data_IF_706542305108
#
_entry.id   IF_706542305108
#
_cell.length_a   1.000
_cell.length_b   1.000
_cell.length_c   1.000
_cell.angle_alpha   90.00
_cell.angle_beta   90.00
_cell.angle_gamma   90.00
#
_symmetry.space_group_name_H-M   'P 1'
#
loop_
_entity.id
_entity.type
_entity.pdbx_description
1 polymer ?
#
# COMPACT_ATOMS: atom_id res chain seq x y z
N UNK A 1 -17.83 -17.06 12.55
CA UNK A 1 -16.98 -16.33 12.84
C UNK A 1 -15.65 -16.46 12.27
N UNK A 2 -14.62 -16.31 11.23
CA UNK A 2 -13.43 -16.34 10.74
C UNK A 2 -12.36 -15.76 11.38
N UNK A 3 -10.92 -16.72 11.60
CA UNK A 3 -9.86 -15.96 12.06
C UNK A 3 -9.02 -15.45 10.82
N UNK A 4 -8.49 -14.14 11.61
CA UNK A 4 -7.91 -12.72 10.86
C UNK A 4 -6.75 -12.07 11.66
N UNK A 5 -5.81 -11.00 10.86
CA UNK A 5 -5.08 -10.48 11.43
C UNK A 5 -5.42 -9.43 12.63
N UNK A 6 -6.75 -9.34 12.58
CA UNK A 6 -7.99 -8.35 13.30
C UNK A 6 -9.08 -9.09 13.82
N UNK A 7 -9.19 -9.28 15.19
CA UNK A 7 -10.15 -9.31 16.16
C UNK A 7 -11.60 -9.40 15.27
N UNK A 8 -12.76 -10.67 15.74
CA UNK A 8 -13.58 -10.51 15.51
C UNK A 8 -14.22 -10.58 13.71
N UNK A 9 -13.46 -10.79 12.93
CA UNK A 9 -13.28 -11.11 11.75
C UNK A 9 -14.86 -12.11 11.52
N UNK A 10 -15.82 -11.90 10.59
CA UNK A 10 -16.92 -12.36 10.23
C UNK A 10 -16.81 -12.88 8.38
N UNK A 11 -17.24 -14.14 8.19
CA UNK A 11 -17.82 -14.44 6.91
C UNK A 11 -19.41 -14.46 7.07
N UNK A 12 -20.03 -14.04 5.83
CA UNK A 12 -21.42 -13.23 5.55
C UNK A 12 -22.11 -14.44 5.15
N UNK A 13 -22.91 -15.04 5.08
CA UNK A 13 -23.39 -16.41 4.85
C UNK A 13 -25.14 -15.37 3.94
N UNK A 14 -25.55 -14.94 2.57
CA UNK A 14 -26.97 -14.42 2.09
C UNK A 14 -27.58 -15.46 1.85
N UNK A 15 -29.10 -15.57 2.37
CA UNK A 15 -30.22 -16.07 1.57
C UNK A 15 -31.17 -15.48 1.03
N UNK A 16 -31.11 -16.19 -0.48
CA UNK A 16 -32.26 -15.33 -1.29
C UNK A 16 -33.15 -16.39 -1.83
N UNK A 17 -34.31 -15.91 -2.27
CA UNK A 17 -35.16 -16.77 -2.98
C UNK A 17 -34.29 -17.07 -4.58
N UNK A 18 -33.48 -15.85 -4.60
CA UNK A 18 -32.66 -16.12 -6.30
C UNK A 18 -31.43 -17.13 -6.07
N UNK A 19 -31.21 -17.26 -5.12
CA UNK A 19 -29.96 -17.99 -4.54
C UNK A 19 -29.16 -17.92 -3.36
N UNK A 20 -28.19 -18.76 -3.14
CA UNK A 20 -26.78 -18.44 -1.55
C UNK A 20 -25.96 -17.99 -2.67
N UNK A 21 -25.51 -17.05 -1.37
CA UNK A 21 -24.00 -16.64 -2.01
C UNK A 21 -23.37 -16.61 0.02
N UNK A 22 -21.86 -17.70 -0.17
CA UNK A 22 -21.28 -17.61 1.01
C UNK A 22 -19.99 -16.27 0.53
N UNK A 23 -20.13 -15.33 1.69
CA UNK A 23 -18.35 -14.54 1.47
C UNK A 23 -17.72 -14.51 2.44
N UNK A 24 -16.07 -14.83 2.37
CA UNK A 24 -15.30 -15.26 3.26
C UNK A 24 -15.11 -13.90 4.25
N UNK A 25 -15.27 -12.83 3.74
CA UNK A 25 -14.46 -11.59 3.86
C UNK A 25 -12.63 -12.14 4.47
N UNK A 26 -12.12 -10.98 4.83
CA UNK A 26 -10.80 -11.32 4.78
C UNK A 26 -10.51 -12.60 5.73
N UNK A 27 -9.47 -13.81 5.84
CA UNK A 27 -9.27 -14.74 6.13
C UNK A 27 -8.42 -15.83 6.25
N UNK A 28 -8.29 -16.43 7.10
CA UNK A 28 -7.48 -17.65 7.38
C UNK A 28 -7.96 -18.35 8.12
N UNK A 29 -7.15 -20.02 7.89
CA UNK A 29 -8.01 -20.87 9.35
C UNK A 29 -6.37 -21.19 9.79
N UNK A 30 -6.69 -20.97 10.79
CA UNK A 30 -5.62 -20.58 12.35
C UNK A 30 -6.34 -21.62 12.98
N UNK A 31 -5.36 -22.62 13.33
CA UNK A 31 -6.13 -23.98 14.49
C UNK A 31 -5.59 -23.17 15.14
N UNK A 32 -4.74 -22.51 15.61
CA UNK A 32 -4.01 -22.19 17.09
C UNK A 32 -4.34 -20.23 17.32
N UNK A 33 -5.29 -19.71 16.85
CA UNK A 33 -5.50 -17.93 17.15
C UNK A 33 -5.35 -18.18 18.65
N UNK A 34 -4.72 -16.50 18.76
CA UNK A 34 -4.41 -16.45 20.41
C UNK A 34 -5.58 -16.07 21.84
N UNK A 35 -7.02 -15.49 20.42
CA UNK A 35 -8.12 -15.28 21.13
C UNK A 35 -9.19 -16.96 21.00
N UNK A 36 -8.69 -17.82 20.68
CA UNK A 36 -9.16 -19.23 20.66
C UNK A 36 -10.17 -19.00 19.80
N UNK A 37 -10.94 -18.33 18.91
CA UNK A 37 -11.76 -18.23 18.04
C UNK A 37 -11.16 -18.83 16.61
N UNK A 38 -11.81 -20.16 16.43
CA UNK A 38 -11.55 -20.37 15.38
C UNK A 38 -12.29 -20.37 14.10
N UNK A 39 -11.92 -20.03 12.77
CA UNK A 39 -12.76 -20.31 11.53
C UNK A 39 -13.64 -21.54 11.92
N UNK A 40 -14.91 -20.66 11.53
CA UNK A 40 -16.50 -21.92 11.94
C UNK A 40 -16.63 -22.69 10.35
N UNK A 41 -15.81 -23.47 10.76
CA UNK A 41 -16.15 -24.45 9.67
C UNK A 41 -16.96 -25.23 9.49
N UNK A 42 -17.60 -25.32 11.26
CA UNK A 42 -19.12 -26.15 10.87
C UNK A 42 -19.94 -25.73 10.30
N UNK A 43 -20.07 -24.53 10.07
CA UNK A 43 -21.08 -23.36 9.48
C UNK A 43 -20.59 -23.10 7.83
N UNK A 44 -19.30 -23.49 7.15
CA UNK A 44 -19.21 -23.63 6.34
C UNK A 44 -19.72 -24.88 6.17
N UNK A 45 -19.48 -26.01 6.33
CA UNK A 45 -19.92 -27.15 6.25
C UNK A 45 -21.55 -27.15 6.13
N UNK A 46 -22.19 -26.75 7.08
CA UNK A 46 -23.47 -26.82 6.99
C UNK A 46 -23.86 -25.87 5.86
N UNK A 47 -23.60 -24.75 5.39
CA UNK A 47 -23.66 -24.04 4.46
C UNK A 47 -23.55 -24.77 2.94
N UNK A 48 -22.97 -25.98 3.03
CA UNK A 48 -21.84 -26.88 2.06
C UNK A 48 -23.05 -27.47 1.64
N UNK A 49 -24.18 -28.16 2.62
CA UNK A 49 -24.74 -29.20 2.97
C UNK A 49 -26.30 -28.56 2.66
N UNK A 50 -26.62 -27.51 3.17
CA UNK A 50 -27.73 -26.51 2.07
C UNK A 50 -27.59 -25.90 1.14
N UNK A 51 -26.51 -25.85 0.29
CA UNK A 51 -26.09 -25.60 -1.20
C UNK A 51 -25.37 -24.16 -1.36
N UNK A 52 -24.67 -23.80 -1.69
CA UNK A 52 -23.90 -22.40 -1.53
C UNK A 52 -23.98 -22.38 -3.55
N UNK A 53 -24.64 -21.07 -3.90
CA UNK A 53 -24.91 -20.72 -5.42
C UNK A 53 -23.62 -19.78 -5.60
N UNK A 54 -22.84 -19.01 -5.42
CA UNK A 54 -22.07 -18.76 -5.20
C UNK A 54 -20.64 -18.17 -4.31
N UNK A 55 -20.23 -18.69 -3.75
CA UNK A 55 -18.72 -18.70 -2.94
C UNK A 55 -17.93 -17.56 -3.19
N UNK A 56 -17.72 -16.67 -2.59
CA UNK A 56 -16.58 -15.51 -2.50
C UNK A 56 -15.56 -15.38 -2.23
N UNK A 57 -14.02 -15.75 -2.29
CA UNK A 57 -12.92 -16.49 -1.34
C UNK A 57 -12.21 -15.33 -1.41
N UNK A 58 -11.93 -15.03 -0.49
CA UNK A 58 -10.35 -14.08 -0.44
C UNK A 58 -9.23 -14.94 -0.91
N UNK A 59 -8.46 -13.69 -1.71
CA UNK A 59 -7.22 -14.36 -3.01
C UNK A 59 -6.04 -14.28 -2.21
N UNK A 60 -5.20 -13.28 -1.67
CA UNK A 60 -4.95 -12.47 -1.37
C UNK A 60 -3.12 -13.90 -0.73
N UNK A 61 -3.63 -14.70 -0.90
CA UNK A 61 -1.84 -15.79 -0.64
C UNK A 61 -2.82 -17.35 -1.51
N UNK A 62 -3.35 -16.97 -2.33
CA UNK A 62 -3.97 -18.09 -3.24
C UNK A 62 -2.16 -18.46 -4.01
N UNK A 63 -1.65 -17.93 -4.13
CA UNK A 63 -0.39 -18.33 -4.77
C UNK A 63 1.09 -19.07 -3.85
N UNK A 64 0.62 -18.89 -2.27
CA UNK A 64 1.13 -19.49 -1.85
C UNK A 64 1.05 -20.99 -1.31
N UNK A 65 2.29 -21.97 -1.26
CA UNK A 65 1.59 -23.01 -0.78
C UNK A 65 1.58 -23.69 0.36
N UNK A 66 0.74 -24.30 0.53
CA UNK A 66 0.52 -25.18 2.24
C UNK A 66 -0.62 -24.57 2.66
N UNK A 67 -0.13 -24.02 4.23
CA UNK A 67 -0.70 -23.43 5.28
C UNK A 67 -0.28 -22.40 5.84
N UNK A 68 -0.97 -21.02 6.18
CA UNK A 68 -0.33 -20.66 7.18
C UNK A 68 -0.11 -20.63 8.45
N UNK A 69 1.32 -20.48 9.07
CA UNK A 69 1.69 -20.21 10.06
C UNK A 69 0.85 -20.09 11.28
N UNK A 70 0.15 -20.58 12.25
CA UNK A 70 -0.35 -20.16 13.42
C UNK A 70 0.11 -18.69 14.17
N UNK A 71 -1.01 -17.79 14.28
CA UNK A 71 -0.18 -16.24 15.09
C UNK A 71 0.51 -17.01 16.34
N UNK A 72 0.37 -17.94 16.71
CA UNK A 72 0.90 -18.04 18.21
C UNK A 72 2.36 -18.37 18.44
N UNK A 73 2.80 -18.80 16.93
CA UNK A 73 4.43 -19.29 17.12
C UNK A 73 5.34 -17.73 17.04
N UNK A 74 4.56 -16.66 16.53
CA UNK A 74 5.26 -15.13 16.91
C UNK A 74 5.08 -15.07 18.10
N UNK A 75 4.76 -15.19 19.32
CA UNK A 75 5.37 -15.21 20.82
C UNK A 75 6.25 -15.49 21.37
N UNK A 76 7.16 -16.76 21.04
CA UNK A 76 8.49 -17.18 20.94
C UNK A 76 9.50 -16.38 20.56
N UNK A 77 9.51 -16.09 19.65
CA UNK A 77 10.47 -15.27 19.14
C UNK A 77 10.63 -13.76 19.00
N UNK A 78 9.30 -13.29 19.37
CA UNK A 78 9.12 -11.54 20.19
C UNK A 78 10.13 -11.84 21.71
N UNK A 79 9.91 -13.14 22.04
CA UNK A 79 10.17 -13.00 23.73
C UNK A 79 11.80 -13.13 23.31
N UNK A 80 12.16 -13.95 22.34
CA UNK A 80 13.94 -14.26 21.95
C UNK A 80 14.46 -12.53 21.59
N UNK A 81 13.77 -11.76 21.14
CA UNK A 81 14.35 -10.75 20.37
C UNK A 81 14.45 -9.82 21.59
N UNK A 82 12.87 -9.77 22.26
CA UNK A 82 13.04 -8.82 23.76
C UNK A 82 14.08 -9.07 24.66
N UNK A 83 14.66 -10.82 24.93
CA UNK A 83 15.70 -11.17 25.76
C UNK A 83 17.34 -10.55 25.12
N UNK A 84 17.17 -10.69 24.01
CA UNK A 84 18.08 -10.36 23.47
C UNK A 84 18.73 -8.83 23.52
N UNK A 85 17.34 -8.03 23.23
CA UNK A 85 17.53 -6.58 23.60
C UNK A 85 18.37 -5.61 24.47
N UNK A 86 19.25 -4.77 24.50
CA UNK A 86 19.76 -4.21 25.77
C UNK A 86 19.63 -3.05 25.33
N UNK A 87 19.16 -2.39 23.88
CA UNK A 87 18.44 -0.89 24.11
C UNK A 87 17.09 -1.08 24.12
N UNK A 88 16.36 0.24 23.58
CA UNK A 88 15.02 0.67 23.19
C UNK A 88 14.76 -0.50 22.14
N UNK A 89 13.47 -0.97 22.08
CA UNK A 89 13.03 -1.61 21.45
C UNK A 89 11.33 -0.73 20.57
N UNK A 90 11.55 -0.77 19.46
CA UNK A 90 10.73 -0.44 18.64
C UNK A 90 9.61 -1.21 17.50
N UNK A 91 8.88 -1.50 17.61
CA UNK A 91 8.10 -2.37 17.29
C UNK A 91 6.77 -1.64 16.03
N UNK A 92 7.22 -1.89 14.70
CA UNK A 92 6.65 -1.40 13.85
C UNK A 92 5.17 -2.52 13.56
N UNK A 93 4.06 -2.21 13.49
CA UNK A 93 2.92 -3.00 13.18
C UNK A 93 1.47 -1.84 12.24
N UNK A 94 0.91 -2.63 11.65
CA UNK A 94 -0.50 -2.03 11.20
C UNK A 94 -1.16 -1.92 12.63
N UNK A 95 -1.94 -0.58 12.60
CA UNK A 95 -2.73 -0.16 13.71
C UNK A 95 -3.91 -1.32 13.85
N UNK A 96 -4.13 -1.80 12.95
CA UNK A 96 -5.53 -2.67 13.26
C UNK A 96 -5.31 -4.29 13.76
N UNK A 97 -3.86 -3.94 13.76
CA UNK A 97 -3.14 -5.83 13.98
C UNK A 97 -3.61 -6.10 15.47
N UNK A 98 -4.63 -6.03 16.02
CA UNK A 98 -4.55 -6.25 17.64
C UNK A 98 -3.98 -7.57 18.22
N UNK A 99 -3.98 -8.82 17.56
CA UNK A 99 -3.47 -9.32 18.33
C UNK A 99 -1.65 -9.49 18.02
N UNK A 100 -1.23 -8.96 16.79
CA UNK A 100 0.22 -8.92 17.58
C UNK A 100 1.12 -7.78 18.44
N UNK A 101 -0.20 -6.88 18.71
CA UNK A 101 -0.08 -5.49 19.40
C UNK A 101 0.05 -6.36 21.01
N UNK A 102 -0.97 -7.64 21.39
CA UNK A 102 -1.34 -8.32 22.14
C UNK A 102 0.38 -9.19 22.73
N UNK A 103 0.27 -9.73 21.53
CA UNK A 103 2.09 -10.61 21.85
C UNK A 103 3.25 -9.55 22.25
N UNK A 104 2.78 -8.28 21.70
CA UNK A 104 4.24 -7.49 22.17
C UNK A 104 4.46 -6.66 23.73
N UNK A 105 3.01 -6.66 23.82
CA UNK A 105 2.36 -5.89 25.72
C UNK A 105 2.77 -7.59 26.30
N UNK A 106 2.80 -8.92 26.11
CA UNK A 106 2.72 -9.77 26.96
C UNK A 106 4.35 -10.05 26.77
N UNK A 107 5.50 -9.77 25.75
CA UNK A 107 6.66 -9.67 25.36
C UNK A 107 7.39 -8.35 26.43
N UNK A 108 6.60 -7.16 26.39
CA UNK A 108 7.23 -6.09 27.57
C UNK A 108 6.94 -6.54 28.62
N UNK A 109 5.93 -7.32 29.27
CA UNK A 109 5.24 -7.52 30.33
C UNK A 109 6.14 -8.43 31.29
N UNK A 110 6.81 -9.48 30.14
CA UNK A 110 7.57 -10.55 30.59
C UNK A 110 9.03 -9.81 31.03
N UNK A 111 9.44 -9.07 29.90
CA UNK A 111 10.91 -8.73 30.23
C UNK A 111 10.76 -7.37 30.75
N UNK A 112 9.84 -6.99 31.93
CA UNK A 112 10.04 -5.58 32.58
C UNK A 112 10.05 -4.15 32.32
N UNK A 113 9.76 -4.34 30.93
CA UNK A 113 9.61 -3.18 30.11
C UNK A 113 8.72 -2.72 29.84
N UNK A 114 8.35 -1.37 29.65
CA UNK A 114 7.01 -0.37 29.47
C UNK A 114 7.24 -0.17 28.75
N UNK A 115 5.75 0.03 28.07
CA UNK A 115 5.22 0.51 26.51
C UNK A 115 4.53 1.71 26.20
N UNK A 116 5.44 2.11 25.07
CA UNK A 116 4.50 3.79 24.58
C UNK A 116 3.92 3.45 23.25
N UNK A 117 2.44 3.80 23.24
CA UNK A 117 1.58 3.62 22.09
C UNK A 117 2.15 5.23 21.10
N UNK A 118 2.37 5.32 19.82
CA UNK A 118 3.16 5.99 18.78
C UNK A 118 2.45 6.18 17.69
N UNK A 119 1.75 7.08 17.74
CA UNK A 119 0.89 6.99 16.26
C UNK A 119 -0.50 7.55 16.57
N UNK A 120 -1.30 8.22 16.30
CA UNK A 120 -2.87 8.39 16.40
C UNK A 120 -3.76 7.41 16.19
N UNK A 121 -3.22 6.75 15.35
CA UNK A 121 -4.40 5.26 14.62
C UNK A 121 -4.28 4.03 15.71
N UNK A 122 -2.41 3.93 16.25
CA UNK A 122 -2.08 3.12 17.00
C UNK A 122 -3.07 3.53 18.67
N UNK A 123 -3.10 4.66 19.16
CA UNK A 123 -3.71 4.99 20.18
C UNK A 123 -5.01 4.63 20.24
N UNK A 124 -5.97 5.39 19.18
CA UNK A 124 -7.14 5.01 18.82
C UNK A 124 -7.53 3.54 19.03
N UNK A 125 -6.85 2.88 18.13
CA UNK A 125 -7.73 1.24 17.71
C UNK A 125 -7.56 0.32 18.95
N UNK A 126 -6.36 0.69 19.87
CA UNK A 126 -5.74 0.31 20.80
C UNK A 126 -6.54 0.19 21.94
N UNK A 127 -7.27 1.74 22.19
CA UNK A 127 -7.83 1.78 22.53
C UNK A 127 -9.32 1.29 22.66
N UNK A 128 -9.64 1.38 21.55
CA UNK A 128 -11.37 0.79 21.17
C UNK A 128 -11.27 -0.95 21.61
N UNK A 129 -10.07 -1.54 21.20
CA UNK A 129 -9.59 -2.93 21.51
C UNK A 129 -9.92 -3.05 22.97
N UNK A 130 -9.25 -2.53 23.56
CA UNK A 130 -9.56 -2.80 25.07
C UNK A 130 -10.49 -2.19 25.72
N UNK A 131 -11.45 -1.36 25.35
CA UNK A 131 -12.44 -1.15 25.43
C UNK A 131 -13.95 -2.58 25.08
N UNK A 132 -13.50 -2.81 24.29
CA UNK A 132 -14.32 -3.91 23.73
C UNK A 132 -13.75 -5.63 24.12
N UNK A 133 -12.57 -5.53 24.82
CA UNK A 133 -12.20 -6.77 25.29
C UNK A 133 -11.04 -7.59 24.51
N UNK A 134 -11.06 -6.78 23.27
CA UNK A 134 -10.15 -7.74 22.61
C UNK A 134 -8.39 -7.69 23.23
N UNK A 135 -8.52 -6.35 23.49
CA UNK A 135 -6.57 -6.45 24.22
C UNK A 135 -6.58 -6.35 25.51
N UNK A 136 -5.65 -7.17 26.30
CA UNK A 136 -5.72 -6.89 27.46
C UNK A 136 -4.17 -6.69 28.06
N UNK A 137 -4.60 -5.30 28.92
CA UNK A 137 -3.20 -4.69 29.16
C UNK A 137 -2.76 -4.69 30.52
N UNK A 138 -1.88 -5.41 31.03
CA UNK A 138 -1.64 -4.93 33.01
C UNK A 138 -1.26 -3.65 33.04
N UNK A 139 -1.67 -3.26 34.40
CA UNK A 139 -1.60 -1.80 35.24
C UNK A 139 -0.61 -1.54 35.34
N UNK A 140 -0.16 -0.45 34.53
CA UNK A 140 0.70 0.54 34.54
C UNK A 140 1.95 0.22 33.34
N UNK A 141 0.88 -1.16 32.23
CA UNK A 141 2.40 -0.96 31.43
C UNK A 141 2.94 -0.37 30.32
N UNK A 142 1.23 0.72 29.67
CA UNK A 142 1.28 1.71 29.08
C UNK A 142 1.71 3.19 30.03
N UNK A 143 2.73 3.96 28.80
CA UNK A 143 2.57 5.06 29.94
C UNK A 143 2.92 5.94 28.54
N UNK A 144 2.72 6.50 28.94
CA UNK A 144 2.94 7.85 27.59
C UNK A 144 4.19 7.93 27.00
N UNK A 145 4.02 9.00 26.11
CA UNK A 145 5.56 8.75 25.48
C UNK A 145 6.51 10.21 25.84
N UNK A 146 6.17 10.97 26.63
CA UNK A 146 7.12 11.43 27.84
C UNK A 146 7.77 10.99 28.64
N UNK A 147 6.64 10.22 29.47
CA UNK A 147 7.58 9.47 30.59
C UNK A 147 8.18 8.28 30.34
N UNK A 148 7.96 7.25 29.47
CA UNK A 148 8.89 6.32 28.75
C UNK A 148 10.34 7.07 28.23
N UNK A 149 10.39 8.31 27.75
CA UNK A 149 12.05 8.56 27.41
C UNK A 149 12.48 9.23 28.82
N UNK A 150 11.59 8.85 30.00
CA UNK A 150 12.79 9.11 31.73
C UNK A 150 13.31 7.79 31.63
N UNK A 151 12.61 6.39 31.32
CA UNK A 151 12.95 5.02 31.87
C UNK A 151 14.50 4.91 31.23
N UNK A 152 15.44 4.23 31.88
CA UNK A 152 16.71 3.67 30.97
C UNK A 152 15.84 2.94 30.02
N UNK A 153 16.53 3.04 28.41
CA UNK A 153 16.74 2.48 27.24
C UNK A 153 16.19 1.04 27.12
N UNK A 154 16.65 -0.08 28.28
CA UNK A 154 16.20 -0.95 28.15
C UNK A 154 15.21 -1.62 28.73
N UNK A 155 14.39 -0.39 29.48
CA UNK A 155 13.33 -0.57 29.85
C UNK A 155 12.22 -0.42 28.87
N UNK A 156 12.43 0.44 27.86
CA UNK A 156 11.20 1.62 27.02
C UNK A 156 10.88 0.21 25.94
N UNK A 157 10.06 0.24 25.24
CA UNK A 157 9.33 -0.49 24.03
C UNK A 157 8.51 0.45 23.35
N UNK A 158 8.34 1.03 22.37
CA UNK A 158 7.58 1.49 21.25
C UNK A 158 6.79 1.08 20.39
N UNK A 159 5.20 1.00 20.60
CA UNK A 159 4.18 0.14 19.47
C UNK A 159 4.43 1.72 18.43
N UNK A 160 4.99 1.23 17.21
CA UNK A 160 4.83 2.56 16.07
C UNK A 160 4.01 2.26 14.94
N UNK A 161 3.25 3.20 14.31
CA UNK A 161 2.65 3.22 13.04
C UNK A 161 4.04 3.30 11.86
N UNK A 162 3.95 2.84 10.75
CA UNK A 162 4.84 3.18 9.33
C UNK A 162 5.29 2.27 9.21
N UNK A 163 5.13 0.51 9.43
CA UNK A 163 5.45 -0.89 8.92
C UNK A 163 5.60 -0.61 7.42
N UNK A 164 5.34 0.04 6.44
CA UNK A 164 5.18 0.01 4.85
C UNK A 164 5.69 1.40 4.64
N UNK A 165 6.54 1.82 5.18
CA UNK A 165 7.65 2.82 5.20
C UNK A 165 6.85 4.42 4.60
N UNK A 166 5.28 4.38 5.03
CA UNK A 166 4.83 5.66 4.99
C UNK A 166 5.50 7.07 5.31
N UNK A 167 5.75 8.24 4.54
CA UNK A 167 6.62 9.27 4.75
C UNK A 167 6.14 10.28 5.99
N UNK A 168 4.77 10.44 6.12
CA UNK A 168 4.30 10.60 7.43
C UNK A 168 4.19 9.80 8.94
N UNK A 169 4.38 8.45 8.34
CA UNK A 169 4.20 7.75 9.70
C UNK A 169 5.16 7.33 10.92
N UNK A 170 4.76 7.24 11.88
CA UNK A 170 6.00 7.12 13.00
C UNK A 170 7.04 6.89 12.88
N UNK A 171 7.43 5.79 12.24
CA UNK A 171 8.64 4.97 12.20
C UNK A 171 10.11 5.41 11.26
N UNK A 172 8.45 6.15 9.44
CA UNK A 172 9.74 6.79 9.04
C UNK A 172 9.99 8.24 9.18
N UNK A 173 9.43 8.85 10.45
CA UNK A 173 10.17 10.24 10.95
C UNK A 173 11.46 9.77 12.00
N UNK A 174 10.83 8.57 12.71
CA UNK A 174 12.09 8.00 13.79
C UNK A 174 13.31 8.07 12.87
N UNK A 175 12.85 7.11 11.35
CA UNK A 175 14.29 6.73 10.88
C UNK A 175 15.24 8.16 10.22
N UNK A 176 14.39 9.00 9.98
CA UNK A 176 15.21 10.22 10.01
C UNK A 176 15.58 11.54 10.91
N UNK A 177 15.46 10.72 12.43
CA UNK A 177 15.61 11.99 13.07
C UNK A 177 14.76 13.00 13.32
N UNK A 178 13.57 12.95 12.21
CA UNK A 178 12.66 14.14 12.56
C UNK A 178 11.23 13.60 13.46
N UNK A 179 11.05 12.75 14.38
CA UNK A 179 10.32 12.31 15.56
C UNK A 179 10.38 12.72 17.31
N UNK A 180 9.57 13.56 17.39
CA UNK A 180 9.39 14.58 18.60
C UNK A 180 10.00 13.94 20.12
N UNK A 181 9.51 12.87 20.03
CA UNK A 181 9.87 11.96 21.31
C UNK A 181 10.94 10.51 21.36
N UNK A 182 11.48 10.21 19.98
CA UNK A 182 11.91 9.00 19.79
C UNK A 182 12.95 9.06 18.76
N UNK A 183 14.41 8.88 19.42
CA UNK A 183 15.47 8.33 18.38
C UNK A 183 15.97 7.24 18.14
N UNK A 184 16.97 7.23 17.32
CA UNK A 184 17.57 5.62 17.56
C UNK A 184 18.87 6.09 17.97
N UNK A 185 19.07 5.23 18.93
CA UNK A 185 20.86 4.93 19.09
C UNK A 185 21.22 3.40 18.89
N UNK A 186 22.61 3.52 18.52
CA UNK A 186 23.28 2.30 18.51
C UNK A 186 23.25 1.19 19.41
N UNK A 187 22.60 0.26 19.31
CA UNK A 187 21.94 -1.02 19.92
C UNK A 187 20.49 -1.27 20.03
N UNK A 188 20.20 -0.06 19.53
CA UNK A 188 18.69 -0.29 19.75
C UNK A 188 18.19 -1.52 18.61
N UNK A 189 16.87 -2.01 18.90
CA UNK A 189 15.94 -2.63 18.35
C UNK A 189 15.26 -2.23 17.61
N UNK A 190 14.70 -2.66 16.31
CA UNK A 190 13.47 -2.24 16.09
C UNK A 190 13.46 -3.10 14.87
N UNK A 191 11.93 -3.98 15.04
CA UNK A 191 11.02 -5.12 14.66
C UNK A 191 9.38 -4.68 13.73
N UNK A 192 10.03 -5.10 12.66
CA UNK A 192 8.99 -4.59 11.26
C UNK A 192 8.01 -6.10 11.64
N UNK A 193 7.23 -6.10 12.31
CA UNK A 193 5.90 -7.10 12.49
C UNK A 193 4.45 -6.93 11.28
N UNK A 194 5.10 -7.27 10.32
CA UNK A 194 3.87 -6.74 9.29
C UNK A 194 4.64 -7.07 7.93
N UNK A 195 3.68 -8.02 6.96
CA UNK A 195 4.14 -8.40 5.64
C UNK A 195 4.71 -7.00 4.94
N UNK A 196 5.59 -7.07 3.91
CA UNK A 196 5.95 -6.06 3.17
C UNK A 196 4.70 -5.97 2.02
N UNK A 197 3.54 -5.12 1.53
CA UNK A 197 2.51 -4.86 0.78
C UNK A 197 3.15 -4.34 -0.45
N UNK A 198 2.84 -5.39 -1.45
CA UNK A 198 3.41 -5.22 -2.94
C UNK A 198 3.47 -3.65 -3.10
N UNK A 199 4.65 -2.82 -4.13
CA UNK A 199 4.86 -1.77 -4.24
C UNK A 199 5.06 -1.08 -3.23
N UNK A 200 5.79 -1.32 -2.07
CA UNK A 200 6.40 -0.76 -0.76
C UNK A 200 7.87 -0.71 -0.78
N UNK A 201 8.23 -1.48 -1.11
CA UNK A 201 9.08 -2.31 -1.28
C UNK A 201 10.19 -1.29 -0.86
N UNK A 202 10.32 -0.46 -2.19
CA UNK A 202 11.63 0.33 -2.01
C UNK A 202 11.40 1.61 -0.74
N UNK A 203 10.25 1.87 -0.55
CA UNK A 203 9.70 2.82 0.71
C UNK A 203 10.20 2.16 2.12
N UNK A 204 10.23 0.75 2.32
CA UNK A 204 10.65 -0.44 3.39
C UNK A 204 12.21 -0.04 3.79
N UNK A 205 12.31 -0.55 2.39
CA UNK A 205 13.85 -0.87 2.59
C UNK A 205 14.62 0.62 2.64
N UNK A 206 14.54 1.59 2.37
CA UNK A 206 15.11 3.03 2.68
C UNK A 206 14.74 2.92 4.08
N UNK A 207 13.60 3.01 4.47
CA UNK A 207 13.84 2.97 6.29
C UNK A 207 14.30 2.08 7.09
N UNK A 208 14.69 0.77 6.42
CA UNK A 208 15.24 -0.20 7.58
C UNK A 208 16.80 0.00 7.17
N UNK A 209 17.22 0.64 6.02
CA UNK A 209 18.67 1.04 5.72
C UNK A 209 18.98 2.43 6.29
N UNK A 210 18.14 2.88 6.38
CA UNK A 210 18.19 4.51 7.52
C UNK A 210 18.11 4.00 8.95
N UNK A 211 17.24 3.13 9.58
CA UNK A 211 17.33 2.51 11.11
C UNK A 211 19.03 1.90 11.04
N UNK A 212 19.54 0.67 10.20
CA UNK A 212 20.43 0.41 10.07
C UNK A 212 21.71 1.32 10.08
N UNK A 213 21.80 2.49 9.86
CA UNK A 213 22.79 3.31 9.00
C UNK A 213 23.02 4.24 10.80
N UNK A 214 21.66 4.55 11.26
CA UNK A 214 21.79 4.94 12.97
C UNK A 214 22.32 3.92 13.84
N UNK A 215 22.90 2.38 13.69
CA UNK A 215 22.90 1.29 14.56
C UNK A 215 22.26 0.53 14.91
N UNK A 216 21.09 0.51 14.51
CA UNK A 216 19.75 -0.17 15.23
C UNK A 216 19.93 -1.65 14.52
N UNK A 217 19.76 -2.33 15.77
CA UNK A 217 19.67 -3.86 14.84
C UNK A 217 17.88 -4.19 14.46
N UNK A 218 17.71 -4.52 13.01
CA UNK A 218 16.54 -4.16 12.56
C UNK A 218 16.21 -5.69 12.98
N UNK A 219 15.05 -5.97 12.77
CA UNK A 219 14.66 -7.82 12.66
C UNK A 219 13.25 -7.61 11.77
N UNK A 220 13.03 -8.26 10.84
CA UNK A 220 12.37 -8.14 9.95
C UNK A 220 11.82 -9.59 9.32
N UNK A 221 10.33 -10.04 8.91
CA UNK A 221 10.24 -11.55 7.99
C UNK A 221 11.70 -12.11 7.49
N UNK A 222 12.16 -11.52 6.84
CA UNK A 222 13.37 -12.04 5.90
C UNK A 222 14.35 -12.74 7.22
N UNK A 223 14.43 -11.75 8.32
CA UNK A 223 15.64 -12.45 9.04
C UNK A 223 14.83 -12.78 10.71
N UNK A 224 14.14 -13.04 10.88
CA UNK A 224 13.08 -13.53 12.41
C UNK A 224 11.47 -14.13 11.73
N UNK A 225 11.13 -14.76 12.17
CA UNK A 225 9.88 -15.06 11.91
C UNK A 225 8.75 -13.80 12.60
N UNK A 226 8.91 -12.90 12.50
CA UNK A 226 8.32 -11.43 13.35
C UNK A 226 7.02 -11.43 12.73
N UNK A 227 6.48 -12.10 11.91
CA UNK A 227 4.76 -12.17 11.27
C UNK A 227 4.33 -13.36 10.48
N UNK A 228 3.00 -13.23 10.50
CA UNK A 228 2.24 -14.25 9.84
C UNK A 228 1.39 -13.95 9.11
N UNK A 229 1.08 -13.77 8.05
CA UNK A 229 -0.22 -13.58 6.86
C UNK A 229 -1.74 -14.24 7.58
N UNK A 230 -2.23 -13.07 7.63
CA UNK A 230 -3.69 -13.04 8.35
C UNK A 230 -4.58 -13.41 6.75
N UNK A 231 -4.08 -13.86 5.58
CA UNK A 231 -5.44 -14.61 4.63
C UNK A 231 -4.26 -15.97 4.48
N UNK A 232 -5.88 -16.90 3.87
CA UNK A 232 -5.29 -18.21 3.98
C UNK A 232 -4.57 -18.61 2.05
N UNK A 233 -3.66 -19.47 2.91
CA UNK A 233 -2.91 -19.89 1.59
C UNK A 233 -3.58 -20.99 1.04
N UNK A 234 -2.88 -21.57 -0.23
CA UNK A 234 -3.92 -22.28 -1.08
C UNK A 234 -4.50 -23.78 -0.02
N UNK A 235 -3.18 -24.26 0.81
CA UNK A 235 -4.08 -25.20 1.32
C UNK A 235 -5.27 -25.44 1.75
N UNK A 236 -5.26 -24.30 2.52
CA UNK A 236 -6.51 -23.59 3.27
C UNK A 236 -7.74 -23.39 2.45
N UNK A 237 -7.26 -22.79 1.41
CA UNK A 237 -8.63 -22.85 0.21
C UNK A 237 -8.76 -23.77 -0.49
N UNK A 238 -8.34 -24.95 -0.75
CA UNK A 238 -8.80 -25.89 -1.22
C UNK A 238 -9.47 -26.86 -0.38
N UNK A 239 -9.33 -26.80 0.69
CA UNK A 239 -10.31 -27.39 2.15
C UNK A 239 -10.99 -26.79 2.11
N UNK A 240 -11.40 -24.94 2.23
CA UNK A 240 -12.58 -24.06 2.44
C UNK A 240 -13.49 -24.98 1.02
N UNK A 241 -12.80 -25.44 -0.11
CA UNK A 241 -13.60 -25.40 -1.39
C UNK A 241 -14.66 -26.90 -1.12
N UNK A 242 -13.32 -27.68 -0.80
CA UNK A 242 -13.75 -29.66 -0.53
C UNK A 242 -15.36 -29.00 0.67
N UNK A 243 -15.21 -28.52 1.86
CA UNK A 243 -16.24 -28.40 2.56
C UNK A 243 -17.20 -28.05 2.37
N UNK A 244 -17.44 -26.55 1.15
CA UNK A 244 -18.52 -25.95 1.00
C UNK A 244 -18.96 -26.28 -0.21
N UNK A 245 -18.12 -27.03 -1.22
CA UNK A 245 -18.41 -27.65 -2.77
C UNK A 245 -19.62 -26.65 -3.73
N UNK A 246 -18.99 -25.36 -3.61
CA UNK A 246 -20.17 -24.03 -4.00
C UNK A 246 -20.56 -24.77 -5.63
N UNK A 247 -21.32 -24.31 -6.34
CA UNK A 247 -21.09 -24.29 -7.99
C UNK A 247 -20.49 -23.71 -8.39
N UNK A 248 -20.59 -22.20 -8.07
CA UNK A 248 -20.11 -21.28 -8.67
C UNK A 248 -18.65 -20.28 -8.00
N UNK A 249 -17.87 -20.07 -8.18
CA UNK A 249 -16.78 -19.32 -7.44
C UNK A 249 -16.21 -18.13 -7.71
N UNK A 250 -16.28 -16.57 -6.85
CA UNK A 250 -15.75 -15.81 -7.32
C UNK A 250 -14.49 -15.66 -6.70
N UNK A 251 -13.28 -15.55 -6.73
CA UNK A 251 -11.87 -15.09 -6.38
C UNK A 251 -12.43 -13.49 -6.30
N UNK A 252 -12.36 -13.17 -4.88
CA UNK A 252 -12.24 -11.73 -4.46
C UNK A 252 -10.90 -11.25 -3.78
N UNK A 253 -10.92 -10.07 -3.00
CA UNK A 253 -9.67 -9.45 -2.84
C UNK A 253 -8.26 -10.14 -2.58
N UNK A 254 -7.77 -9.35 -3.94
CA UNK A 254 -6.03 -9.52 -4.60
C UNK A 254 -5.95 -8.89 -6.03
N UNK A 255 -4.92 -8.96 -6.35
CA UNK A 255 -4.39 -8.55 -7.70
C UNK A 255 -5.24 -9.80 -8.65
N UNK A 256 -5.22 -9.32 -9.73
CA UNK A 256 -5.40 -10.67 -10.93
C UNK A 256 -4.80 -11.83 -10.82
N UNK A 257 -3.60 -11.80 -10.23
CA UNK A 257 -2.81 -12.91 -10.38
C UNK A 257 -3.40 -13.69 -9.43
N UNK A 258 -4.43 -13.22 -8.37
CA UNK A 258 -4.38 -13.77 -6.88
C UNK A 258 -5.41 -14.74 -7.54
N UNK A 259 -6.46 -13.42 -7.89
CA UNK A 259 -7.62 -14.63 -8.42
C UNK A 259 -7.79 -15.17 -9.44
N UNK A 260 -6.70 -15.38 -10.29
CA UNK A 260 -6.96 -16.45 -11.43
C UNK A 260 -6.00 -17.53 -10.41
N UNK A 261 -5.34 -17.58 -9.71
CA UNK A 261 -4.49 -18.67 -8.85
C UNK A 261 -5.58 -19.34 -7.92
N UNK A 262 -6.21 -18.47 -7.46
CA UNK A 262 -7.20 -19.16 -6.52
C UNK A 262 -8.58 -19.88 -7.20
N UNK A 263 -9.01 -19.04 -8.17
CA UNK A 263 -9.98 -19.92 -9.19
C UNK A 263 -9.77 -21.25 -10.02
N UNK A 264 -8.04 -21.28 -10.26
CA UNK A 264 -7.28 -22.85 -10.63
C UNK A 264 -7.50 -23.82 -9.25
N UNK A 265 -7.67 -22.92 -7.83
CA UNK A 265 -7.59 -23.92 -6.61
C UNK A 265 -8.75 -24.24 -6.61
N UNK A 266 -10.07 -23.58 -6.86
CA UNK A 266 -11.05 -24.10 -6.80
C UNK A 266 -11.58 -25.12 -8.57
N UNK A 267 -11.25 -25.00 -9.23
CA UNK A 267 -11.12 -25.83 -10.58
C UNK A 267 -10.34 -27.34 -10.38
N UNK A 268 -9.08 -27.30 -9.22
CA UNK A 268 -8.29 -28.71 -8.75
C UNK A 268 -9.52 -29.12 -7.86
N UNK A 269 -10.51 -28.60 -7.05
CA UNK A 269 -11.69 -29.49 -6.16
C UNK A 269 -12.61 -29.67 -6.98
N UNK A 270 -13.14 -29.57 -8.26
CA UNK A 270 -13.98 -29.85 -9.26
C UNK A 270 -15.12 -28.86 -9.32
N UNK A 271 -14.78 -27.22 -8.97
CA UNK A 271 -15.68 -26.55 -10.11
C UNK A 271 -14.72 -26.49 -11.53
N UNK A 272 -16.11 -26.40 -12.12
CA UNK A 272 -16.06 -26.36 -13.51
C UNK A 272 -15.24 -24.86 -14.08
N UNK A 273 -14.49 -25.00 -14.86
CA UNK A 273 -13.57 -23.95 -15.20
C UNK A 273 -14.83 -22.75 -15.82
N UNK A 274 -15.74 -23.05 -16.23
CA UNK A 274 -17.25 -22.18 -16.87
C UNK A 274 -17.86 -21.35 -15.52
N UNK A 275 -17.45 -21.84 -14.21
CA UNK A 275 -18.38 -21.82 -13.14
C UNK A 275 -17.78 -20.84 -12.45
N UNK A 276 -16.12 -20.42 -12.86
CA UNK A 276 -15.42 -19.90 -12.01
C UNK A 276 -15.67 -18.06 -12.64
N UNK A 277 -16.09 -17.22 -12.01
CA UNK A 277 -16.04 -15.75 -12.24
C UNK A 277 -15.31 -15.06 -11.59
N UNK A 278 -13.84 -14.77 -12.60
CA UNK A 278 -13.04 -13.48 -12.69
C UNK A 278 -13.66 -11.96 -12.56
N UNK A 279 -13.78 -11.23 -11.60
CA UNK A 279 -13.97 -9.88 -11.69
C UNK A 279 -13.64 -8.78 -10.68
N UNK A 280 -13.28 -8.08 -11.74
CA UNK A 280 -12.31 -6.67 -10.97
C UNK A 280 -13.71 -5.46 -10.93
N UNK A 281 -12.59 -5.04 -9.77
CA UNK A 281 -13.99 -3.92 -9.50
C UNK A 281 -15.15 -3.18 -10.18
N UNK A 282 -15.90 -2.76 -10.16
CA UNK A 282 -17.02 -2.30 -11.05
C UNK A 282 -17.67 -3.47 -11.96
N UNK A 283 -17.05 -4.54 -11.52
CA UNK A 283 -18.14 -5.20 -12.51
C UNK A 283 -19.25 -6.06 -12.18
N UNK A 284 -20.14 -6.08 -12.40
CA UNK A 284 -21.56 -6.05 -12.21
C UNK A 284 -22.04 -8.25 -12.49
N UNK A 285 -21.97 -8.68 -11.79
CA UNK A 285 -22.44 -10.29 -11.64
C UNK A 285 -23.63 -10.35 -11.11
N UNK A 286 -24.50 -11.43 -12.21
CA UNK A 286 -25.90 -11.59 -11.85
C UNK A 286 -25.88 -13.19 -11.68
N UNK A 287 -26.55 -13.61 -10.30
CA UNK A 287 -26.96 -15.17 -9.97
C UNK A 287 -28.28 -15.17 -10.23
N UNK A 288 -28.39 -16.15 -11.43
CA UNK A 288 -29.82 -16.12 -11.68
C UNK A 288 -29.97 -17.96 -12.30
N UNK A 289 -30.85 -18.71 -12.07
CA UNK A 289 -30.84 -20.27 -12.22
C UNK A 289 -29.60 -21.06 -11.46
N UNK A 290 -28.93 -20.55 -10.40
CA UNK A 290 -28.24 -21.20 -9.72
C UNK A 290 -26.40 -20.70 -10.79
N UNK A 291 -26.78 -20.06 -11.78
CA UNK A 291 -25.18 -19.34 -12.50
C UNK A 291 -25.00 -17.90 -12.19
N UNK A 292 -23.17 -18.01 -12.35
CA UNK A 292 -22.85 -16.44 -11.87
C UNK A 292 -22.32 -16.11 -13.40
N UNK A 293 -23.06 -14.97 -13.65
CA UNK A 293 -22.54 -14.74 -14.97
C UNK A 293 -21.84 -12.91 -14.91
N UNK A 294 -20.91 -12.82 -15.34
CA UNK A 294 -20.70 -11.38 -15.66
C UNK A 294 -21.70 -10.78 -16.75
N UNK A 295 -22.35 -9.75 -16.42
CA UNK A 295 -23.38 -9.09 -17.13
C UNK A 295 -23.22 -7.56 -17.49
N UNK A 296 -22.25 -6.89 -17.13
CA UNK A 296 -22.26 -5.23 -17.34
C UNK A 296 -20.95 -5.14 -16.66
N UNK A 297 -20.98 -4.02 -16.05
CA UNK A 297 -19.74 -2.73 -15.53
C UNK A 297 -20.27 -1.94 -14.99
N UNK A 298 -20.02 -0.93 -14.01
CA UNK A 298 -20.36 0.17 -13.23
C UNK A 298 -19.08 0.81 -13.00
N UNK A 299 -19.20 2.15 -13.49
CA UNK A 299 -17.71 3.13 -13.16
C UNK A 299 -17.50 3.31 -12.06
N UNK A 300 -16.04 2.81 -11.57
CA UNK A 300 -15.54 2.20 -10.68
C UNK A 300 -14.20 3.08 -10.82
N UNK A 301 -14.14 4.25 -9.81
CA UNK A 301 -13.19 5.39 -10.26
C UNK A 301 -12.53 5.65 -8.79
N UNK A 302 -11.07 5.56 -8.76
CA UNK A 302 -10.19 5.95 -7.59
C UNK A 302 -10.57 7.40 -6.70
N UNK A 303 -10.93 7.16 -5.99
CA UNK A 303 -10.86 8.59 -5.04
C UNK A 303 -9.66 8.97 -4.44
N UNK A 304 -9.03 9.78 -4.70
CA UNK A 304 -7.70 9.96 -4.32
C UNK A 304 -7.65 11.22 -2.97
N UNK A 305 -6.83 10.49 -2.01
CA UNK A 305 -7.16 11.52 -1.13
C UNK A 305 -5.21 12.33 -1.00
N UNK A 306 -5.15 13.74 -1.02
CA UNK A 306 -3.80 14.81 -1.16
C UNK A 306 -3.77 15.51 -0.44
N UNK A 307 -3.16 15.21 0.68
CA UNK A 307 -2.67 16.13 2.11
C UNK A 307 -4.43 16.16 2.97
N UNK A 308 -5.11 17.32 2.70
CA UNK A 308 -6.14 17.31 3.41
C UNK A 308 -7.49 17.18 2.22
N UNK A 309 -7.07 16.99 0.95
CA UNK A 309 -8.05 17.54 -0.04
C UNK A 309 -8.67 15.74 -0.43
N UNK A 310 -9.76 15.72 -0.62
CA UNK A 310 -10.51 14.22 -0.86
C UNK A 310 -11.02 14.44 -2.47
N UNK A 311 -11.14 13.51 -3.36
CA UNK A 311 -11.50 13.72 -4.67
C UNK A 311 -11.52 14.87 -5.35
N UNK A 312 -10.67 15.82 -5.19
CA UNK A 312 -10.11 17.31 -5.85
C UNK A 312 -8.77 17.11 -6.82
N UNK A 313 -8.16 15.82 -6.76
CA UNK A 313 -7.12 15.34 -7.77
C UNK A 313 -7.51 14.52 -8.58
N UNK A 314 -7.05 14.10 -10.29
CA UNK A 314 -7.47 13.92 -11.26
C UNK A 314 -6.56 12.49 -11.30
N UNK A 315 -6.66 11.69 -11.78
CA UNK A 315 -5.34 10.73 -12.28
C UNK A 315 -4.32 10.94 -13.44
N UNK A 316 -4.77 12.20 -14.34
CA UNK A 316 -3.73 13.22 -14.93
C UNK A 316 -3.28 13.94 -14.33
N UNK A 317 -3.76 14.31 -12.90
CA UNK A 317 -2.62 15.84 -12.32
C UNK A 317 -1.79 14.69 -11.20
N UNK A 318 -2.37 13.40 -10.71
CA UNK A 318 -1.13 12.33 -10.49
C UNK A 318 0.04 12.04 -11.75
N UNK A 319 -0.57 11.95 -12.72
CA UNK A 319 0.41 11.36 -13.75
C UNK A 319 1.46 12.64 -14.52
N UNK A 320 1.31 14.11 -14.40
CA UNK A 320 1.79 15.11 -14.44
C UNK A 320 3.16 15.48 -13.04
N UNK A 321 2.52 15.00 -11.81
CA UNK A 321 3.48 15.01 -11.25
C UNK A 321 4.17 13.88 -10.61
N UNK A 322 4.29 12.67 -11.46
CA UNK A 322 5.35 11.75 -11.99
C UNK A 322 6.42 12.06 -12.97
N UNK A 323 5.84 12.53 -13.67
CA UNK A 323 6.37 13.08 -15.22
C UNK A 323 7.33 14.36 -14.19
N UNK A 324 6.66 15.33 -13.87
CA UNK A 324 7.71 16.20 -13.04
C UNK A 324 8.65 15.37 -12.52
N UNK A 325 8.60 14.59 -11.35
CA UNK A 325 9.63 13.88 -10.56
C UNK A 325 10.46 13.18 -11.20
N UNK A 326 10.62 11.94 -11.92
CA UNK A 326 11.13 11.10 -12.99
C UNK A 326 11.55 12.04 -14.18
N UNK A 327 10.99 13.04 -15.09
CA UNK A 327 11.59 13.37 -16.12
C UNK A 327 11.83 15.02 -16.54
N UNK A 328 11.53 15.91 -14.94
CA UNK A 328 12.19 16.87 -15.27
C UNK A 328 10.95 17.86 -15.61
N UNK A 329 11.51 19.03 -15.76
CA UNK A 329 10.66 20.19 -15.92
C UNK A 329 11.79 21.29 -16.96
N UNK A 330 11.09 21.62 -18.23
CA UNK A 330 11.45 22.68 -18.79
C UNK A 330 10.49 24.11 -19.27
N UNK A 331 10.63 25.01 -18.72
CA UNK A 331 9.98 26.60 -19.51
C UNK A 331 11.13 27.21 -20.31
N UNK A 332 9.98 27.61 -21.29
CA UNK A 332 10.76 28.66 -22.64
C UNK A 332 9.75 29.49 -23.28
N UNK A 333 10.38 30.75 -22.83
CA UNK A 333 9.50 31.78 -23.08
C UNK A 333 10.56 32.89 -24.67
N UNK A 334 9.24 33.40 -25.28
CA UNK A 334 9.57 33.75 -26.17
C UNK A 334 8.78 35.20 -26.40
N UNK A 335 9.31 36.30 -26.95
CA UNK A 335 8.74 37.11 -27.14
C UNK A 335 8.46 37.47 -28.63
N UNK A 336 7.37 37.69 -29.07
CA UNK A 336 7.00 37.39 -30.80
C UNK A 336 5.92 38.77 -30.51
N UNK A 337 5.95 39.38 -31.52
CA UNK A 337 5.74 40.31 -32.33
C UNK A 337 4.11 40.19 -32.72
N UNK A 338 3.01 40.78 -32.24
CA UNK A 338 1.63 40.07 -32.48
C UNK A 338 1.42 40.47 -34.30
N UNK A 339 1.65 41.35 -35.33
CA UNK A 339 1.34 41.50 -36.44
C UNK A 339 2.15 40.71 -37.46
N UNK A 340 3.62 40.71 -37.28
CA UNK A 340 4.60 40.55 -37.98
C UNK A 340 4.88 38.83 -37.78
N UNK A 341 4.72 38.59 -36.32
CA UNK A 341 5.03 37.09 -36.08
C UNK A 341 6.45 37.24 -35.97
N UNK A 342 7.37 38.01 -35.83
CA UNK A 342 8.49 38.58 -35.64
C UNK A 342 9.43 38.38 -34.56
N UNK A 343 10.33 37.90 -33.90
CA UNK A 343 10.59 36.78 -32.81
C UNK A 343 11.90 38.17 -32.06
N UNK A 344 11.07 39.34 -30.74
CA UNK A 344 11.65 40.03 -30.80
C UNK A 344 13.38 40.09 -29.52
N UNK A 345 13.33 38.86 -28.98
CA UNK A 345 14.52 38.62 -27.98
C UNK A 345 14.35 36.98 -28.20
N UNK A 346 15.63 36.74 -28.08
CA UNK A 346 15.74 35.43 -28.12
C UNK A 346 15.69 34.38 -26.94
N UNK A 347 14.92 33.07 -27.29
CA UNK A 347 14.15 32.58 -26.53
C UNK A 347 15.15 32.11 -25.43
N UNK A 348 14.21 31.95 -24.01
CA UNK A 348 14.98 31.77 -23.04
C UNK A 348 14.38 30.54 -22.40
N UNK A 349 15.51 29.64 -22.00
CA UNK A 349 14.47 28.47 -21.53
C UNK A 349 15.33 27.83 -19.90
N UNK A 350 14.67 27.52 -19.49
CA UNK A 350 14.99 27.07 -18.00
C UNK A 350 14.36 25.40 -17.91
N UNK A 351 15.33 25.21 -17.30
CA UNK A 351 15.31 23.52 -16.87
C UNK A 351 15.40 23.65 -15.39
N UNK A 352 14.49 22.43 -15.09
CA UNK A 352 14.96 22.01 -13.36
C UNK A 352 14.64 20.76 -13.33
N UNK A 353 15.73 19.65 -12.38
CA UNK A 353 15.63 18.57 -12.33
C UNK A 353 16.29 17.47 -13.87
N UNK A 354 17.06 18.34 -14.78
CA UNK A 354 17.45 17.87 -15.67
C UNK A 354 18.76 18.07 -16.53
N UNK A 355 19.37 18.86 -15.89
CA UNK A 355 20.74 19.28 -16.33
C UNK A 355 21.07 19.90 -14.96
N UNK A 356 22.53 19.94 -14.73
CA UNK A 356 23.31 20.46 -13.73
C UNK A 356 23.42 22.29 -14.14
N UNK A 357 23.36 22.72 -15.55
CA UNK A 357 23.76 23.80 -16.11
C UNK A 357 22.65 23.88 -16.79
N UNK A 358 21.84 24.95 -17.36
CA UNK A 358 20.88 25.71 -17.89
C UNK A 358 21.59 25.73 -19.67
N UNK A 359 22.71 25.59 -19.33
CA UNK A 359 23.40 26.54 -20.95
C UNK A 359 23.24 25.11 -21.81
N UNK A 360 23.13 24.27 -21.49
CA UNK A 360 23.13 23.01 -22.46
C UNK A 360 22.12 22.71 -23.49
N UNK A 361 21.21 24.04 -22.73
CA UNK A 361 19.79 24.66 -23.97
C UNK A 361 20.29 25.49 -24.91
N UNK A 362 21.69 26.00 -24.54
CA UNK A 362 21.84 27.14 -25.58
C UNK A 362 22.10 26.96 -27.14
N UNK A 363 22.12 25.58 -27.33
CA UNK A 363 22.62 24.65 -28.58
C UNK A 363 21.18 24.40 -29.46
N UNK A 364 19.88 24.78 -28.59
CA UNK A 364 18.55 24.07 -29.32
C UNK A 364 17.77 26.32 -29.67
N UNK A 365 18.55 26.95 -29.12
CA UNK A 365 17.96 28.56 -29.24
C UNK A 365 17.83 28.66 -30.44
N UNK A 366 18.60 28.35 -31.31
CA UNK A 366 18.44 28.94 -32.88
C UNK A 366 17.19 28.42 -33.61
N UNK A 367 17.08 26.65 -32.83
CA UNK A 367 16.38 25.97 -33.72
C UNK A 367 14.36 26.81 -33.66
N UNK A 368 14.93 26.46 -32.20
CA UNK A 368 13.31 27.75 -31.15
C UNK A 368 12.94 28.44 -32.28
N UNK A 369 13.95 29.52 -32.55
CA UNK A 369 13.60 31.00 -32.95
C UNK A 369 13.10 30.74 -34.62
N UNK A 370 13.59 29.80 -35.04
CA UNK A 370 13.59 29.38 -36.34
C UNK A 370 12.16 28.63 -36.87
N UNK A 371 11.91 27.91 -35.84
CA UNK A 371 10.50 27.51 -35.39
C UNK A 371 9.16 28.58 -35.22
N UNK A 372 9.57 29.11 -34.45
CA UNK A 372 8.57 30.53 -33.77
C UNK A 372 8.27 31.31 -35.09
N UNK A 373 9.29 31.69 -36.28
CA UNK A 373 9.25 32.12 -37.39
C UNK A 373 8.67 31.58 -38.61
N UNK A 374 8.86 30.04 -38.88
CA UNK A 374 8.12 29.40 -39.48
C UNK A 374 6.91 29.31 -38.91
N UNK A 375 6.25 29.37 -37.87
CA UNK A 375 4.82 28.92 -37.18
C UNK A 375 4.34 30.36 -37.30
N UNK A 376 4.64 31.83 -37.37
CA UNK A 376 4.54 32.72 -38.09
C UNK A 376 4.07 33.21 -39.46
N UNK A 377 5.25 32.39 -39.97
CA UNK A 377 4.83 32.88 -41.41
C UNK A 377 3.58 32.72 -42.15
N UNK A 378 2.25 31.89 -41.20
CA UNK A 378 1.06 32.20 -42.13
C UNK A 378 0.04 33.08 -42.20
N UNK A 379 0.89 34.25 -41.77
CA UNK A 379 0.12 35.41 -41.99
C UNK A 379 -1.34 35.29 -40.43
N UNK A 380 -1.41 34.78 -39.48
CA UNK A 380 -2.12 34.59 -38.64
C UNK A 380 -1.12 34.15 -37.12
N UNK A 381 -0.95 35.08 -36.42
CA UNK A 381 0.10 34.90 -35.06
C UNK A 381 -1.00 34.10 -33.90
N UNK A 382 -0.95 33.14 -34.05
CA UNK A 382 -1.62 32.60 -32.81
C UNK A 382 -0.83 31.70 -31.99
N UNK A 383 -1.06 32.40 -30.39
CA UNK A 383 0.15 32.30 -29.40
C UNK A 383 -0.02 30.52 -29.46
N UNK A 384 -0.98 29.67 -29.24
CA UNK A 384 -1.27 28.33 -28.93
C UNK A 384 -0.04 27.60 -30.01
N UNK A 385 -0.09 28.19 -31.18
CA UNK A 385 0.45 27.65 -32.58
C UNK A 385 1.96 27.70 -32.48
N UNK A 386 2.63 28.68 -31.91
CA UNK A 386 3.59 29.32 -31.46
C UNK A 386 3.84 28.26 -30.04
N UNK A 387 3.64 27.91 -29.48
CA UNK A 387 3.71 27.33 -28.00
C UNK A 387 3.97 25.78 -28.43
N UNK A 388 2.89 25.45 -29.65
CA UNK A 388 3.10 23.91 -29.86
C UNK A 388 4.43 23.82 -30.94
N UNK A 389 4.78 25.19 -31.60
CA UNK A 389 6.18 24.62 -32.42
C UNK A 389 6.99 24.66 -31.62
N UNK A 390 7.38 25.56 -30.64
CA UNK A 390 8.56 25.37 -29.42
C UNK A 390 8.62 23.98 -28.55
N UNK A 391 7.50 23.37 -28.50
CA UNK A 391 7.08 22.13 -27.42
C UNK A 391 7.97 21.18 -28.63
N UNK A 392 7.04 21.11 -29.87
CA UNK A 392 7.68 19.90 -30.56
C UNK A 392 9.47 20.21 -30.78
N UNK A 393 9.76 21.29 -31.01
CA UNK A 393 11.23 21.16 -31.39
C UNK A 393 11.91 20.77 -29.88
N UNK A 394 11.80 21.57 -29.10
CA UNK A 394 12.32 20.88 -27.35
C UNK A 394 12.04 20.08 -26.77
N UNK A 395 11.55 18.94 -27.37
CA UNK A 395 10.52 17.90 -26.50
C UNK A 395 11.69 17.03 -27.83
N UNK A 396 11.68 17.04 -29.18
CA UNK A 396 12.77 16.35 -29.96
C UNK A 396 13.82 16.42 -29.59
N UNK A 397 14.91 17.53 -29.30
CA UNK A 397 16.17 17.63 -28.79
C UNK A 397 16.25 17.05 -27.62
N UNK A 398 15.54 17.31 -26.65
CA UNK A 398 15.56 16.82 -25.23
C UNK A 398 15.32 15.18 -25.43
N UNK A 399 14.38 14.66 -25.87
CA UNK A 399 14.41 13.15 -26.54
C UNK A 399 15.68 12.73 -27.51
N UNK A 400 16.31 13.37 -27.75
CA UNK A 400 17.84 12.82 -28.81
C UNK A 400 18.94 13.05 -28.09
N UNK A 401 19.04 13.86 -27.18
CA UNK A 401 20.40 14.59 -26.41
C UNK A 401 19.85 13.92 -25.03
N UNK A 402 19.02 14.14 -24.22
CA UNK A 402 19.00 13.79 -22.88
C UNK A 402 18.38 12.51 -22.65
N UNK A 403 17.42 11.73 -23.62
CA UNK A 403 17.04 10.61 -23.64
C UNK A 403 15.65 10.56 -22.51
N UNK A 404 15.28 12.00 -22.30
CA UNK A 404 14.21 11.86 -21.47
C UNK A 404 12.92 12.67 -22.05
N UNK A 405 11.80 12.63 -21.41
CA UNK A 405 10.19 13.54 -21.87
C UNK A 405 10.15 14.18 -20.88
N UNK A 406 10.54 15.17 -20.36
CA UNK A 406 9.94 16.24 -19.30
C UNK A 406 8.78 16.93 -19.81
N UNK A 407 8.05 17.44 -18.59
CA UNK A 407 7.13 18.09 -18.80
C UNK A 407 7.54 19.70 -19.42
N UNK A 408 7.57 20.24 -20.57
CA UNK A 408 7.87 21.10 -21.12
C UNK A 408 6.67 22.70 -21.79
N UNK A 409 6.62 23.50 -20.91
CA UNK A 409 5.76 24.80 -20.36
C UNK A 409 6.41 25.74 -21.56
N UNK A 410 6.03 26.00 -22.76
CA UNK A 410 6.27 27.27 -23.69
C UNK A 410 5.20 28.50 -22.89
N UNK A 411 5.88 29.30 -23.14
CA UNK A 411 4.93 30.66 -22.89
C UNK A 411 5.78 31.59 -23.82
N UNK A 412 4.67 31.79 -24.83
CA UNK A 412 4.72 33.76 -25.51
C UNK A 412 4.03 34.48 -25.37
N UNK A 413 4.98 35.99 -25.34
CA UNK A 413 4.08 36.55 -25.22
C UNK A 413 4.08 37.23 -26.66
N UNK A 414 2.78 38.14 -26.86
CA UNK A 414 2.67 39.11 -27.83
C UNK A 414 2.91 40.30 -27.50
N UNK A 415 3.45 40.90 -28.34
CA UNK A 415 4.23 42.12 -28.48
C UNK A 415 2.68 42.85 -29.46
#
# INVERSE_FOLDING_TARGET
AVTHSIPDALAVFVRTPAGKVLITGDFKMDQLPLDHRLTDLRSFARFGEEGVDLFMVDSTNAEVPGFVTPEREIGPVLDQVFAEATGQIIVASFASHVHRVQQVINAAAHHGRSVALVGRSMERNMRIAQEKGYLTIPEGLIVDSNEISLLPPNQRVYMATGSQGEPMAALSRISQGSHRFVSIEPGDTVIFASSLIPGNENSVYRVINDLTRLGAKVVHQANAKVHVSGHAASGELIYCYNIVQPKNVMPIHGEIRHLVANGQLAVLTGVKPEDVVLAEDGVVVDLEDGHARVVGAVPCEYIYVDGSSIGEISEDELATRRTLGSEGFVSVYAVVEGETGMVLAPPTIRAIGMAEDSSVFDEILPDVSAALEEAASGGNVDAHILQQAMRRVIGRWVGRHLRRRPMIVPVVVLQ
#
